data_IF_724583796505
#
_entry.id   IF_724583796505
#
_cell.length_a   1.000
_cell.length_b   1.000
_cell.length_c   1.000
_cell.angle_alpha   90.00
_cell.angle_beta   90.00
_cell.angle_gamma   90.00
#
_symmetry.space_group_name_H-M   'P 1'
#
loop_
_entity.id
_entity.type
_entity.pdbx_description
1 polymer ?
#
# COMPACT_ATOMS: atom_id res chain seq x y z
N UNK A 1 5.69 1.77 -12.01
CA UNK A 1 5.70 0.54 -12.03
C UNK A 1 6.39 -0.49 -13.42
N UNK A 2 5.88 0.18 -14.24
CA UNK A 2 6.33 -0.63 -15.55
C UNK A 2 7.73 -0.37 -15.97
N UNK A 3 8.10 1.42 -15.92
CA UNK A 3 9.31 1.96 -15.82
C UNK A 3 10.32 1.93 -14.89
N UNK A 4 10.07 1.26 -13.57
CA UNK A 4 11.09 0.62 -12.81
C UNK A 4 11.25 -1.24 -12.85
N UNK A 5 10.64 -1.73 -14.16
CA UNK A 5 11.29 -3.04 -14.20
C UNK A 5 10.32 -3.82 -13.94
N UNK A 6 9.12 -3.46 -12.93
CA UNK A 6 7.93 -4.62 -12.71
C UNK A 6 7.32 -5.03 -13.83
N UNK A 7 7.40 -6.68 -14.07
CA UNK A 7 6.74 -7.82 -14.80
C UNK A 7 5.32 -7.96 -14.34
N UNK A 8 4.17 -8.81 -15.57
CA UNK A 8 3.09 -8.88 -14.90
C UNK A 8 2.94 -9.84 -13.54
N UNK A 9 4.00 -10.68 -13.35
CA UNK A 9 4.07 -11.56 -11.90
C UNK A 9 3.54 -10.19 -10.65
N UNK A 10 5.07 -9.04 -11.16
CA UNK A 10 4.70 -7.99 -9.70
C UNK A 10 3.48 -7.46 -10.12
N UNK A 11 2.74 -7.35 -11.32
CA UNK A 11 1.29 -6.66 -11.12
C UNK A 11 0.26 -7.54 -10.98
N UNK A 12 0.36 -8.77 -10.46
CA UNK A 12 -0.27 -9.89 -9.91
C UNK A 12 -0.33 -9.48 -8.26
N UNK A 13 0.89 -9.32 -8.14
CA UNK A 13 0.79 -9.01 -6.40
C UNK A 13 0.51 -7.53 -5.73
N UNK A 14 0.58 -6.61 -7.11
CA UNK A 14 -0.28 -5.31 -6.78
C UNK A 14 -1.54 -5.84 -6.99
N UNK A 15 -1.95 -6.40 -7.50
CA UNK A 15 -3.46 -6.72 -8.03
C UNK A 15 -4.07 -7.33 -6.18
N UNK A 16 -3.40 -8.13 -5.63
CA UNK A 16 -3.27 -8.65 -4.35
C UNK A 16 -3.22 -7.97 -3.29
N UNK A 17 -2.42 -6.66 -3.27
CA UNK A 17 -2.38 -5.66 -2.46
C UNK A 17 -3.52 -4.58 -2.48
N UNK A 18 -3.79 -4.34 -3.66
CA UNK A 18 -5.45 -3.66 -4.13
C UNK A 18 -6.45 -4.47 -3.49
N UNK A 19 -7.00 -5.91 -3.78
CA UNK A 19 -7.74 -6.61 -3.14
C UNK A 19 -8.00 -6.38 -1.34
N UNK A 20 -6.31 -6.80 -1.25
CA UNK A 20 -6.43 -6.47 0.48
C UNK A 20 -6.64 -5.55 1.00
N UNK A 21 -6.73 -4.11 0.67
CA UNK A 21 -7.27 -2.50 0.66
C UNK A 21 -8.51 -2.69 0.47
N UNK A 22 -9.25 -3.11 0.03
CA UNK A 22 -10.07 -3.04 -0.69
C UNK A 22 -11.09 -4.07 0.51
N UNK A 23 -10.69 -5.31 1.10
CA UNK A 23 -11.33 -5.37 2.08
C UNK A 23 -11.34 -5.29 3.38
N UNK A 24 -9.98 -4.62 3.34
CA UNK A 24 -9.70 -3.74 4.93
C UNK A 24 -10.98 -2.95 4.69
N UNK A 25 -11.33 -1.86 3.71
CA UNK A 25 -12.23 -0.66 3.94
C UNK A 25 -13.42 -1.35 3.81
N UNK A 26 -13.82 -2.53 3.23
CA UNK A 26 -14.98 -3.43 3.39
C UNK A 26 -15.15 -3.47 5.04
N UNK A 27 -14.32 -4.25 5.36
CA UNK A 27 -14.53 -4.10 7.02
C UNK A 27 -14.94 -3.22 7.92
N UNK A 28 -13.83 -1.88 7.56
CA UNK A 28 -14.39 -0.83 8.08
C UNK A 28 -15.52 -0.15 7.68
N UNK A 29 -16.34 -0.57 6.64
CA UNK A 29 -17.27 0.13 6.71
C UNK A 29 -18.54 -0.24 6.88
N UNK A 30 -18.16 -2.13 7.03
CA UNK A 30 -19.02 -2.53 7.85
C UNK A 30 -18.91 -2.60 9.42
N UNK A 31 -18.07 -1.91 10.00
CA UNK A 31 -17.92 -1.85 11.79
C UNK A 31 -18.24 -0.17 11.78
N UNK A 32 -17.69 0.67 11.26
CA UNK A 32 -18.04 2.14 11.26
C UNK A 32 -19.40 2.95 10.29
N UNK A 33 -19.78 1.83 9.38
CA UNK A 33 -21.11 2.29 8.82
C UNK A 33 -20.47 3.12 7.54
N UNK A 34 -21.55 3.41 6.29
CA UNK A 34 -21.47 3.84 5.24
C UNK A 34 -20.84 5.64 5.20
N UNK A 35 -21.04 6.41 6.19
CA UNK A 35 -21.00 7.94 6.35
C UNK A 35 -19.59 7.91 6.56
N UNK A 36 -18.98 8.87 5.39
CA UNK A 36 -17.65 9.18 5.43
C UNK A 36 -17.10 9.54 7.00
N UNK A 37 -17.74 10.48 7.79
CA UNK A 37 -17.57 11.13 8.96
C UNK A 37 -16.84 9.42 10.02
N UNK A 38 -17.64 8.39 9.85
CA UNK A 38 -17.72 7.39 10.78
C UNK A 38 -16.37 6.34 10.04
N UNK A 39 -16.65 6.24 8.99
CA UNK A 39 -15.55 5.50 8.48
C UNK A 39 -14.03 6.11 8.57
N UNK A 40 -13.82 7.15 8.38
CA UNK A 40 -13.17 7.92 8.84
C UNK A 40 -12.18 7.31 10.17
N UNK A 41 -13.10 7.18 11.22
CA UNK A 41 -12.46 6.75 12.94
C UNK A 41 -12.27 5.73 12.20
N UNK A 42 -12.04 4.27 11.46
CA UNK A 42 -11.60 3.35 11.64
C UNK A 42 -10.39 3.17 10.68
N UNK A 43 -10.14 4.02 10.28
CA UNK A 43 -8.85 4.52 9.33
C UNK A 43 -7.76 4.91 10.23
N UNK A 44 -7.82 5.18 11.57
CA UNK A 44 -6.74 5.58 12.70
C UNK A 44 -6.65 4.10 13.59
N UNK A 45 -5.14 4.07 14.09
CA UNK A 45 -4.62 2.95 14.37
C UNK A 45 -5.23 1.90 13.87
N UNK A 46 -5.36 1.37 12.65
CA UNK A 46 -5.87 -0.02 12.13
C UNK A 46 -4.42 -0.51 11.29
N UNK A 47 -4.12 -1.60 12.81
CA UNK A 47 -3.18 -2.44 12.53
C UNK A 47 -2.61 -2.81 10.95
N UNK A 48 -4.46 -3.52 10.49
CA UNK A 48 -4.55 -4.19 8.88
C UNK A 48 -3.54 -3.32 7.74
N UNK A 49 -4.29 -1.57 7.70
CA UNK A 49 -3.25 -0.87 7.16
C UNK A 49 -2.21 -0.01 7.40
N UNK A 50 -1.60 -0.11 8.73
CA UNK A 50 -0.16 -0.52 8.55
C UNK A 50 0.81 -1.55 8.23
N UNK A 51 0.21 -2.84 8.34
CA UNK A 51 0.66 -4.19 7.87
C UNK A 51 1.10 -3.76 6.45
N UNK A 52 -0.25 -3.73 5.62
CA UNK A 52 -0.29 -3.41 4.23
C UNK A 52 0.69 -2.48 3.74
N UNK A 53 0.99 -1.11 4.37
CA UNK A 53 1.81 -0.30 4.30
C UNK A 53 3.06 -1.03 4.58
N UNK A 54 3.39 -1.45 5.11
CA UNK A 54 4.28 -1.93 5.58
C UNK A 54 4.85 -3.20 4.43
N UNK A 55 4.35 -3.57 3.71
CA UNK A 55 4.60 -4.60 2.80
C UNK A 55 4.70 -4.43 1.29
N UNK A 56 3.89 -3.13 1.46
CA UNK A 56 3.89 -2.47 -0.02
C UNK A 56 4.89 -1.44 -0.23
N UNK A 57 5.31 -1.02 0.58
CA UNK A 57 6.83 -0.22 0.97
C UNK A 57 7.75 -1.33 0.74
N UNK A 58 8.25 -2.37 1.44
CA UNK A 58 8.90 -3.58 1.11
C UNK A 58 9.14 -3.97 -0.46
N UNK A 59 7.93 -3.89 -0.61
CA UNK A 59 7.72 -4.46 -2.53
C UNK A 59 8.54 -3.35 -3.35
N UNK A 60 7.87 -2.10 -3.21
CA UNK A 60 8.17 -0.96 -3.82
C UNK A 60 9.32 -0.27 -3.71
N UNK A 61 10.13 -0.81 -2.65
CA UNK A 61 12.29 -0.43 -2.82
C UNK A 61 12.66 -1.73 -3.25
N UNK A 62 12.04 -3.15 -3.61
CA UNK A 62 13.01 -3.71 -3.63
C UNK A 62 12.90 -3.31 -5.47
N UNK A 63 13.01 -2.78 -6.24
CA UNK A 63 12.72 -2.23 -7.48
C UNK A 63 13.67 -1.21 -7.79
N UNK A 64 14.14 -1.00 -8.52
CA UNK A 64 15.32 0.66 -8.98
C UNK A 64 14.29 1.65 -9.39
N UNK A 65 15.37 2.64 -9.10
CA UNK A 65 14.38 3.82 -9.33
C UNK A 65 15.24 4.85 -10.01
N UNK A 66 14.42 4.56 -11.51
CA UNK A 66 15.21 5.53 -12.82
C UNK A 66 14.89 7.31 -12.47
N UNK A 67 16.46 7.27 -12.81
CA UNK A 67 16.48 9.17 -12.21
C UNK A 67 17.66 9.43 -11.21
N UNK A 68 17.35 8.20 -10.29
CA UNK A 68 18.62 8.62 -9.24
C UNK A 68 18.66 7.64 -8.88
N UNK A 69 19.61 7.52 -7.30
CA UNK A 69 20.17 6.37 -7.01
C UNK A 69 19.62 6.56 -5.76
N UNK A 70 19.17 5.33 -4.97
CA UNK A 70 18.69 5.15 -3.69
C UNK A 70 20.20 5.38 -2.57
N UNK A 71 21.19 5.28 -3.06
CA UNK A 71 22.18 5.37 -1.98
C UNK A 71 22.45 6.84 -1.90
N UNK A 72 22.07 7.81 -2.65
CA UNK A 72 21.98 9.66 -2.31
C UNK A 72 21.15 10.37 -1.73
N UNK A 73 19.77 9.60 -1.72
CA UNK A 73 18.88 9.84 -1.18
C UNK A 73 18.79 10.49 0.48
N UNK A 74 18.19 11.51 0.75
CA UNK A 74 18.48 12.10 1.98
C UNK A 74 17.07 11.25 2.83
N UNK A 75 16.26 10.55 2.63
CA UNK A 75 15.39 9.54 3.17
C UNK A 75 15.44 8.37 2.54
N UNK A 76 15.71 7.69 3.54
CA UNK A 76 16.11 6.08 3.39
C UNK A 76 15.10 4.70 4.11
N UNK A 77 14.53 5.10 4.79
CA UNK A 77 13.77 4.91 5.72
C UNK A 77 12.25 5.74 5.57
#
# INVERSE_FOLDING_TARGET
MTSRGLVEKDFEQIAEFLHQAVTICLNIQKEHGKLLKDFSKGLVNNKDIENLKVEVEKFALSFDMPGFSLESMKYKE
#
